data_IF_011394236126
#
_entry.id   IF_011394236126
#
_cell.length_a   1.000
_cell.length_b   1.000
_cell.length_c   1.000
_cell.angle_alpha   90.00
_cell.angle_beta   90.00
_cell.angle_gamma   90.00
#
_symmetry.space_group_name_H-M   'P 1'
#
loop_
_entity.id
_entity.type
_entity.pdbx_description
1 polymer ?
#
# COMPACT_ATOMS: atom_id res chain seq x y z
N UNK A 1 -11.70 -6.05 15.00
CA UNK A 1 -10.31 -6.11 14.14
C UNK A 1 -10.73 -5.73 12.90
N UNK A 2 -9.95 -5.31 12.96
CA UNK A 2 -9.98 -4.41 10.91
C UNK A 2 -10.01 -5.45 10.28
N UNK A 3 -10.46 -5.40 8.84
CA UNK A 3 -9.86 -7.14 8.31
C UNK A 3 -9.14 -6.66 7.33
N UNK A 4 -7.78 -7.15 7.33
CA UNK A 4 -6.90 -7.66 6.38
C UNK A 4 -7.22 -8.56 5.32
N UNK A 5 -7.04 -8.16 4.00
CA UNK A 5 -7.21 -8.48 3.02
C UNK A 5 -6.15 -9.02 2.80
N UNK A 6 -5.59 -10.45 2.23
CA UNK A 6 -4.39 -11.18 1.59
C UNK A 6 -4.64 -11.09 -0.20
N UNK A 7 -3.71 -10.25 -1.02
CA UNK A 7 -3.66 -10.29 -2.28
C UNK A 7 -3.46 -12.17 -2.62
N UNK A 8 -3.98 -12.29 -3.67
CA UNK A 8 -3.59 -13.79 -4.48
C UNK A 8 -3.97 -13.78 -5.54
N UNK A 9 -4.27 -14.66 -6.47
CA UNK A 9 -3.86 -15.30 -7.56
C UNK A 9 -5.31 -15.07 -8.39
N UNK A 10 -6.51 -14.82 -7.71
CA UNK A 10 -7.81 -14.50 -7.98
C UNK A 10 -8.10 -13.29 -7.37
N UNK A 11 -7.55 -12.49 -6.59
CA UNK A 11 -8.18 -11.03 -6.47
C UNK A 11 -7.14 -10.13 -7.13
N UNK A 12 -5.48 -10.58 -7.26
CA UNK A 12 -4.30 -9.40 -7.86
C UNK A 12 -5.06 -8.51 -8.47
N UNK A 13 -5.60 -8.56 -9.67
CA UNK A 13 -6.05 -7.70 -10.57
C UNK A 13 -7.17 -7.05 -9.93
N UNK A 14 -8.06 -7.08 -9.78
CA UNK A 14 -8.83 -6.35 -9.32
C UNK A 14 -8.60 -5.08 -8.57
N UNK A 15 -8.28 -6.15 -7.04
CA UNK A 15 -7.43 -5.32 -6.10
C UNK A 15 -6.25 -4.01 -6.55
N UNK A 16 -5.36 -4.63 -7.12
CA UNK A 16 -4.53 -3.76 -7.50
C UNK A 16 -4.77 -2.33 -8.93
N UNK A 17 -5.93 -3.10 -9.59
CA UNK A 17 -6.50 -1.60 -10.22
C UNK A 17 -7.55 -0.74 -9.83
N UNK A 18 -8.22 -1.16 -8.78
CA UNK A 18 -8.39 -0.77 -8.03
C UNK A 18 -7.95 0.13 -6.87
N UNK A 19 -6.75 -0.24 -6.26
CA UNK A 19 -5.60 0.78 -5.67
C UNK A 19 -4.72 1.75 -6.28
N UNK A 20 -4.68 1.56 -7.99
CA UNK A 20 -4.47 2.49 -8.32
C UNK A 20 -5.16 3.25 -8.93
N UNK A 21 -6.41 3.12 -9.20
CA UNK A 21 -7.21 3.69 -9.15
C UNK A 21 -7.91 5.12 -8.46
N UNK A 22 -7.82 4.45 -6.94
CA UNK A 22 -7.69 5.25 -5.82
C UNK A 22 -6.98 5.89 -5.20
N UNK A 23 -5.75 5.28 -5.19
CA UNK A 23 -4.83 6.46 -5.29
C UNK A 23 -4.02 5.52 -3.60
N UNK A 24 -4.27 4.65 -3.24
CA UNK A 24 -4.53 3.74 -2.05
C UNK A 24 -3.35 4.19 -1.28
N UNK A 25 -3.69 4.32 0.19
CA UNK A 25 -2.18 4.86 0.83
C UNK A 25 -1.51 3.10 0.85
N UNK A 26 -0.12 3.28 0.96
CA UNK A 26 0.72 2.30 0.63
C UNK A 26 1.75 2.47 1.53
N UNK A 27 2.30 1.14 2.20
CA UNK A 27 3.10 1.61 3.13
C UNK A 27 4.24 -0.02 2.28
N UNK A 28 5.70 0.05 2.41
CA UNK A 28 6.18 -0.65 1.83
C UNK A 28 6.93 -0.94 3.37
N UNK A 29 7.17 -1.74 3.40
CA UNK A 29 8.57 -2.85 3.79
C UNK A 29 8.25 -2.58 5.49
N UNK A 30 6.85 -3.98 5.67
CA UNK A 30 5.86 -3.63 6.86
C UNK A 30 6.97 -5.41 7.50
N UNK A 31 7.75 -5.03 8.23
CA UNK A 31 8.91 -6.07 8.43
C UNK A 31 7.68 -6.34 10.31
N UNK A 32 8.22 -7.86 10.54
CA UNK A 32 7.48 -8.07 11.79
C UNK A 32 5.84 -8.24 11.97
N UNK A 33 5.08 -8.33 12.83
CA UNK A 33 3.98 -8.56 12.67
C UNK A 33 2.74 -7.77 12.19
N UNK A 34 2.05 -8.42 11.10
CA UNK A 34 1.48 -7.29 10.35
C UNK A 34 0.19 -6.94 11.26
N UNK A 35 -0.17 -7.61 12.28
CA UNK A 35 -1.51 -6.78 13.09
C UNK A 35 -0.93 -5.42 13.52
N UNK A 36 0.71 -5.69 14.24
CA UNK A 36 1.38 -4.10 14.61
C UNK A 36 0.89 -3.41 13.85
N UNK A 37 1.26 -2.97 12.66
CA UNK A 37 0.88 -2.32 11.64
C UNK A 37 -0.08 -2.14 11.43
N UNK A 38 -1.05 -2.52 10.95
CA UNK A 38 -2.52 -2.51 11.23
C UNK A 38 -3.18 -1.65 12.39
N UNK A 39 -2.53 -2.10 13.55
CA UNK A 39 -3.10 -1.44 14.56
C UNK A 39 -2.52 0.03 14.72
N UNK A 40 -1.01 -0.06 14.86
CA UNK A 40 -0.28 1.05 14.91
C UNK A 40 -0.80 2.24 14.01
N UNK A 41 -0.75 2.09 12.45
CA UNK A 41 -1.51 2.73 11.73
C UNK A 41 -2.90 3.29 12.04
N UNK A 42 -3.84 2.77 12.50
CA UNK A 42 -4.80 2.92 13.00
C UNK A 42 -4.94 3.71 13.92
N UNK A 43 -4.24 3.45 15.28
CA UNK A 43 -4.28 4.67 16.08
C UNK A 43 -3.64 5.52 15.84
N UNK A 44 -2.50 5.69 14.80
CA UNK A 44 -1.33 7.17 14.88
C UNK A 44 -2.23 7.86 13.67
N UNK A 45 -3.41 6.98 12.58
CA UNK A 45 -4.35 8.15 11.89
C UNK A 45 -5.70 8.69 12.79
N UNK A 46 -6.17 8.11 13.76
CA UNK A 46 -6.81 8.43 14.62
C UNK A 46 -6.66 9.55 15.41
N UNK A 47 -5.31 9.57 15.90
CA UNK A 47 -4.56 10.66 16.74
C UNK A 47 -4.28 11.71 16.05
N UNK A 48 -3.53 11.71 14.86
CA UNK A 48 -4.21 13.18 13.84
C UNK A 48 -5.15 13.16 13.40
N UNK A 49 -6.08 12.89 13.93
CA UNK A 49 -7.37 13.86 13.13
C UNK A 49 -7.85 13.09 12.02
N UNK A 50 -7.30 11.84 11.23
CA UNK A 50 -7.13 11.50 9.89
C UNK A 50 -8.52 10.86 9.73
N UNK A 51 -8.64 9.73 10.24
CA UNK A 51 -10.04 9.23 10.54
C UNK A 51 -9.22 7.23 10.58
N UNK A 52 -10.13 6.43 10.49
CA UNK A 52 -9.84 5.25 10.51
C UNK A 52 -10.09 4.58 8.05
N UNK A 53 -8.85 3.46 8.55
CA UNK A 53 -9.03 2.84 7.47
C UNK A 53 -10.48 1.73 7.28
N UNK A 54 -11.35 1.79 6.52
CA UNK A 54 -12.66 0.83 6.19
C UNK A 54 -12.02 -0.72 6.30
N UNK A 55 -10.49 -1.18 5.86
CA UNK A 55 -9.57 -2.71 5.44
C UNK A 55 -8.44 -2.09 5.59
N UNK A 56 -7.76 -3.59 5.28
CA UNK A 56 -6.38 -3.14 5.10
C UNK A 56 -5.91 -4.41 3.73
N UNK A 57 -5.56 -4.14 3.48
CA UNK A 57 -4.62 -4.99 2.11
C UNK A 57 -3.23 -5.23 2.19
N UNK A 58 -3.04 -6.61 2.36
CA UNK A 58 -1.29 -6.79 2.36
C UNK A 58 -1.33 -7.76 0.98
N UNK A 59 0.05 -7.68 0.47
CA UNK A 59 0.49 -7.85 -0.80
C UNK A 59 1.90 -8.09 -0.52
N UNK A 60 2.52 -8.75 -1.65
CA UNK A 60 4.37 -9.12 -1.31
C UNK A 60 4.83 -8.58 -2.52
N UNK A 61 6.06 -8.23 -2.08
CA UNK A 61 7.24 -7.93 -3.76
C UNK A 61 7.08 -8.77 -4.73
N UNK A 62 7.12 -10.03 -4.28
CA UNK A 62 6.22 -11.05 -5.57
C UNK A 62 4.91 -10.65 -6.33
N UNK A 63 4.11 -9.70 -5.35
CA UNK A 63 2.70 -10.07 -6.12
C UNK A 63 2.76 -9.10 -6.78
N UNK A 64 3.77 -7.57 -6.48
CA UNK A 64 4.03 -6.86 -7.54
C UNK A 64 4.64 -6.87 -8.53
N UNK A 65 5.81 -7.42 -8.31
CA UNK A 65 6.49 -7.94 -9.61
C UNK A 65 5.70 -8.90 -10.36
N UNK A 66 5.33 -10.05 -10.48
CA UNK A 66 4.25 -10.57 -10.89
C UNK A 66 3.32 -9.98 -11.73
N UNK A 67 2.37 -8.79 -11.10
CA UNK A 67 1.52 -8.02 -11.93
C UNK A 67 1.79 -7.00 -12.80
N UNK A 68 3.03 -6.45 -12.49
CA UNK A 68 3.50 -5.52 -13.50
C UNK A 68 4.85 -5.73 -14.37
N UNK A 69 5.28 -6.78 -14.23
CA UNK A 69 6.04 -7.91 -14.44
C UNK A 69 7.76 -7.07 -14.82
N UNK A 70 8.18 -6.35 -12.98
CA UNK A 70 9.13 -6.22 -12.78
C UNK A 70 10.04 -6.73 -12.90
N UNK A 71 11.19 -6.20 -13.22
CA UNK A 71 12.44 -7.25 -13.72
C UNK A 71 13.81 -6.30 -13.15
N UNK A 72 14.63 -7.10 -12.76
CA UNK A 72 16.04 -6.89 -12.53
C UNK A 72 16.73 -5.55 -11.74
N UNK A 73 17.02 -4.73 -11.75
CA UNK A 73 17.25 -3.35 -10.53
C UNK A 73 15.47 -3.13 -10.02
N UNK A 74 14.90 -2.91 -10.40
CA UNK A 74 13.55 -2.18 -10.27
C UNK A 74 12.51 -3.59 -9.60
N UNK A 75 12.66 -4.51 -10.03
CA UNK A 75 12.26 -5.88 -9.62
C UNK A 75 12.49 -6.17 -7.47
N UNK A 76 11.13 -5.87 -6.65
CA UNK A 76 11.55 -6.08 -5.21
C UNK A 76 11.71 -7.70 -4.93
N UNK A 77 12.08 -7.29 -3.84
CA UNK A 77 12.47 -8.82 -3.04
C UNK A 77 11.34 -9.83 -2.79
N UNK A 78 10.98 -10.77 -3.01
CA UNK A 78 9.62 -11.56 -3.02
C UNK A 78 8.96 -11.36 -1.95
N UNK A 79 10.04 -11.86 -0.81
CA UNK A 79 9.00 -11.98 0.90
C UNK A 79 8.90 -10.49 1.20
N UNK A 80 9.03 -9.38 0.31
CA UNK A 80 8.96 -7.89 0.94
C UNK A 80 7.04 -7.49 1.67
N UNK A 81 7.09 -7.21 2.64
CA UNK A 81 5.67 -7.06 3.18
C UNK A 81 5.09 -5.90 2.45
N UNK A 82 4.11 -5.39 1.61
CA UNK A 82 3.51 -4.33 1.92
C UNK A 82 2.07 -4.22 2.33
N UNK A 83 1.43 -3.07 2.90
CA UNK A 83 0.48 -2.66 3.44
C UNK A 83 0.01 -1.52 2.76
N UNK A 84 -1.40 -1.51 2.41
CA UNK A 84 -2.14 -0.34 1.70
C UNK A 84 -3.72 -0.39 2.05
N UNK A 85 -4.45 0.83 1.79
CA UNK A 85 -5.56 0.94 2.05
C UNK A 85 -6.44 1.97 1.44
N UNK A 86 -7.57 2.16 1.34
CA UNK A 86 -8.32 2.75 0.79
C UNK A 86 -8.34 4.15 0.91
N UNK A 87 -8.72 5.28 0.16
CA UNK A 87 -9.28 6.38 1.34
C UNK A 87 -10.23 6.82 1.71
N UNK A 88 -10.79 5.89 1.68
CA UNK A 88 -12.99 6.44 1.95
C UNK A 88 -12.98 6.79 3.10
N UNK A 89 -13.05 7.96 3.34
CA UNK A 89 -13.49 8.82 4.78
C UNK A 89 -12.55 8.82 5.89
N UNK A 90 -11.71 8.96 5.07
CA UNK A 90 -10.40 9.91 5.42
C UNK A 90 -10.18 11.32 5.17
N UNK A 91 -9.69 12.00 6.24
CA UNK A 91 -9.33 13.69 5.55
C UNK A 91 -8.05 13.60 4.72
N UNK A 92 -8.75 13.71 3.17
CA UNK A 92 -6.75 13.53 2.06
C UNK A 92 -6.06 14.56 2.83
N UNK A 93 -6.69 15.61 3.13
CA UNK A 93 -5.52 16.68 3.26
C UNK A 93 -4.49 16.33 4.74
N UNK A 94 -5.35 16.41 5.54
CA UNK A 94 -4.14 16.14 6.23
C UNK A 94 -3.04 14.35 6.32
N UNK A 95 -3.63 13.70 5.62
CA UNK A 95 -3.40 12.23 5.42
C UNK A 95 -2.21 12.71 4.22
N UNK A 96 -2.25 13.54 3.85
CA UNK A 96 -1.03 13.91 2.45
C UNK A 96 0.48 14.50 3.19
N UNK A 97 -0.30 15.40 4.62
CA UNK A 97 1.02 15.42 5.42
C UNK A 97 1.24 14.86 6.38
N UNK A 98 0.65 13.74 6.79
CA UNK A 98 0.99 12.53 7.25
C UNK A 98 2.13 11.74 6.23
N UNK A 99 1.18 11.17 5.22
CA UNK A 99 2.59 10.68 4.34
C UNK A 99 3.91 11.24 3.81
N UNK A 100 3.81 12.54 3.91
CA UNK A 100 5.08 13.34 3.47
C UNK A 100 6.02 12.51 4.68
N UNK A 101 5.61 12.85 6.10
CA UNK A 101 6.26 12.78 7.45
C UNK A 101 6.70 10.99 7.68
N UNK A 102 5.70 9.93 7.42
CA UNK A 102 5.84 8.48 7.64
C UNK A 102 6.44 7.98 6.45
N UNK A 103 7.19 8.97 5.08
CA UNK A 103 7.66 8.57 4.27
C UNK A 103 6.75 7.86 3.26
N UNK A 104 5.68 7.27 3.38
CA UNK A 104 5.03 6.19 2.41
C UNK A 104 4.89 7.21 1.34
N UNK A 105 3.57 6.17 0.79
CA UNK A 105 3.46 6.25 -1.14
C UNK A 105 1.67 6.69 -1.44
N UNK A 106 1.46 6.93 -2.18
CA UNK A 106 0.14 6.59 -2.92
C UNK A 106 0.64 5.17 -3.89
N UNK A 107 -0.46 4.52 -4.03
CA UNK A 107 -0.19 3.41 -4.84
C UNK A 107 -0.22 3.86 -6.34
N UNK A 108 -0.59 4.03 -6.82
CA UNK A 108 -0.36 5.20 -8.35
C UNK A 108 0.87 6.21 -8.55
N UNK A 109 1.47 6.19 -7.51
CA UNK A 109 2.81 7.08 -7.50
C UNK A 109 3.52 6.07 -7.24
N UNK A 110 3.67 5.01 -6.71
CA UNK A 110 4.62 3.52 -7.05
C UNK A 110 4.49 2.98 -8.17
N UNK A 111 3.39 2.84 -8.98
CA UNK A 111 3.48 2.04 -10.00
C UNK A 111 3.76 2.84 -11.21
N UNK A 112 3.49 3.83 -11.63
CA UNK A 112 3.89 5.05 -12.58
C UNK A 112 5.18 5.21 -12.46
N UNK A 113 6.25 5.33 -11.08
CA UNK A 113 7.85 5.23 -11.20
C UNK A 113 8.02 4.23 -11.65
N UNK A 114 7.36 2.92 -11.27
CA UNK A 114 8.37 1.63 -11.39
C UNK A 114 8.19 1.36 -13.36
N UNK A 115 7.12 1.65 -13.28
CA UNK A 115 7.13 1.86 -15.00
C UNK A 115 8.12 2.67 -15.68
N UNK A 116 8.15 4.22 -15.49
CA UNK A 116 9.26 4.54 -15.80
C UNK A 116 10.52 4.15 -15.52
N UNK A 117 10.82 3.49 -14.54
CA UNK A 117 12.20 2.69 -14.20
C UNK A 117 12.35 1.63 -15.03
N UNK A 118 11.63 0.49 -15.80
CA UNK A 118 11.52 -0.20 -16.69
C UNK A 118 11.33 0.17 -18.15
N UNK A 119 10.97 1.38 -18.50
CA UNK A 119 11.35 1.63 -19.69
C UNK A 119 12.43 2.65 -20.07
N UNK A 120 13.49 3.10 -19.02
CA UNK A 120 14.63 3.34 -18.87
C UNK A 120 16.42 2.65 -19.07
#
# INVERSE_FOLDING_TARGET
MTKVIKINDINREEIFNAAYAGSYYTIIGCGGELAEWTAGYTQLLEEFGIGKPTRFITFTGADMNAHYGLTGSNAYQENLTCLMFPLDGLDCGCLAMFRLRAQDKWFDDIVDNNQRREEA
#
